data_IF_649521450032
#
_entry.id   IF_649521450032
#
_cell.length_a   1.000
_cell.length_b   1.000
_cell.length_c   1.000
_cell.angle_alpha   90.00
_cell.angle_beta   90.00
_cell.angle_gamma   90.00
#
_symmetry.space_group_name_H-M   'P 1'
#
loop_
_entity.id
_entity.type
_entity.pdbx_description
1 polymer ?
#
# COMPACT_ATOMS: atom_id res chain seq x y z
N UNK A 1 14.03 5.60 -11.43
CA UNK A 1 14.86 6.16 -10.91
C UNK A 1 14.86 7.89 -11.53
N UNK A 2 13.74 7.93 -12.62
CA UNK A 2 13.17 9.00 -13.15
C UNK A 2 13.05 10.37 -12.36
N UNK A 3 11.70 10.15 -11.81
CA UNK A 3 11.24 10.81 -10.84
C UNK A 3 11.59 11.37 -9.51
N UNK A 4 11.24 12.77 -8.87
CA UNK A 4 11.78 13.58 -8.14
C UNK A 4 11.11 12.74 -6.81
N UNK A 5 12.25 12.38 -5.70
CA UNK A 5 11.75 12.10 -4.42
C UNK A 5 11.39 12.95 -3.25
N UNK A 6 10.33 12.79 -2.92
CA UNK A 6 9.81 13.74 -1.63
C UNK A 6 10.43 12.79 -0.42
N UNK A 7 11.26 13.92 0.53
CA UNK A 7 11.41 13.14 1.58
C UNK A 7 10.74 13.88 3.11
N UNK A 8 9.68 15.01 2.54
CA UNK A 8 8.83 15.63 3.56
C UNK A 8 7.34 15.59 3.19
N UNK A 9 6.99 14.62 2.75
CA UNK A 9 5.86 13.91 2.07
C UNK A 9 5.07 13.43 3.37
N UNK A 10 4.11 13.99 3.43
CA UNK A 10 3.27 13.51 4.70
C UNK A 10 1.42 12.87 4.19
N UNK A 11 1.31 11.68 4.73
CA UNK A 11 0.26 11.15 4.90
C UNK A 11 -0.72 11.34 6.29
N UNK A 12 -1.72 10.34 6.02
CA UNK A 12 -2.69 10.37 7.70
C UNK A 12 -1.72 9.34 8.06
N UNK A 13 -2.31 8.23 9.28
CA UNK A 13 -1.96 7.72 10.16
C UNK A 13 -2.38 6.27 9.30
N UNK A 14 -3.45 6.34 8.71
CA UNK A 14 -4.21 5.18 8.20
C UNK A 14 -4.66 5.27 6.74
N UNK A 15 -4.86 3.94 5.88
CA UNK A 15 -5.09 4.00 4.81
C UNK A 15 -6.37 5.00 4.63
N UNK A 16 -7.86 4.43 4.65
CA UNK A 16 -8.79 5.00 4.19
C UNK A 16 -8.58 6.47 4.68
N UNK A 17 -8.26 7.28 5.98
CA UNK A 17 -7.92 8.27 6.08
C UNK A 17 -7.31 9.34 5.05
N UNK A 18 -5.74 8.34 4.47
CA UNK A 18 -5.03 8.89 3.64
C UNK A 18 -6.10 8.74 2.08
N UNK A 19 -6.74 7.77 1.85
CA UNK A 19 -7.35 7.62 0.89
C UNK A 19 -7.97 8.78 0.13
N UNK A 20 -9.06 8.96 1.20
CA UNK A 20 -10.09 10.19 1.30
C UNK A 20 -9.27 10.92 1.44
N UNK A 21 -8.48 11.72 2.04
CA UNK A 21 -7.77 13.24 1.26
C UNK A 21 -6.71 13.07 -0.39
N UNK A 22 -6.30 12.26 -0.30
CA UNK A 22 -6.07 11.96 -1.88
C UNK A 22 -6.93 11.75 -2.73
N UNK A 23 -8.06 11.53 -2.78
CA UNK A 23 -9.12 11.69 -3.26
C UNK A 23 -9.98 12.68 -4.03
N UNK A 24 -10.08 13.34 -2.45
CA UNK A 24 -10.67 14.60 -2.24
C UNK A 24 -9.65 16.12 -2.38
N UNK A 25 -8.36 15.86 -2.00
CA UNK A 25 -8.12 17.43 -1.69
C UNK A 25 -8.06 17.69 -0.40
N UNK A 26 -9.12 16.99 0.12
CA UNK A 26 -9.19 17.57 1.91
C UNK A 26 -8.66 17.10 2.96
N UNK A 27 -8.70 17.67 4.02
CA UNK A 27 -8.80 16.65 5.68
C UNK A 27 -9.72 15.60 5.05
N UNK A 28 -9.48 14.56 6.14
CA UNK A 28 -10.03 13.24 5.85
C UNK A 28 -11.24 13.40 6.59
N UNK A 29 -11.44 14.44 8.20
CA UNK A 29 -12.49 14.34 9.01
C UNK A 29 -13.34 15.25 8.13
N UNK A 30 -12.53 16.59 7.04
CA UNK A 30 -13.84 16.96 7.03
C UNK A 30 -14.89 16.85 5.97
N UNK A 31 -14.66 15.28 5.40
CA UNK A 31 -14.93 14.57 4.28
C UNK A 31 -15.75 13.29 4.86
N UNK A 32 -15.88 12.63 6.44
CA UNK A 32 -16.58 11.65 7.18
C UNK A 32 -15.57 10.55 7.31
N UNK A 33 -14.28 10.47 7.07
CA UNK A 33 -13.50 9.71 7.57
C UNK A 33 -12.30 9.63 7.86
N UNK A 34 -12.89 10.00 9.41
CA UNK A 34 -11.90 10.60 10.63
C UNK A 34 -11.28 9.23 11.23
N UNK A 35 -11.57 8.01 10.27
CA UNK A 35 -11.10 6.41 10.86
C UNK A 35 -11.44 5.79 9.73
N UNK A 36 -10.72 4.09 9.69
CA UNK A 36 -10.88 3.54 8.85
C UNK A 36 -12.22 3.29 8.28
N UNK A 37 -13.01 2.61 7.05
CA UNK A 37 -13.64 2.41 6.51
C UNK A 37 -15.02 1.64 7.00
N UNK A 38 -13.82 0.78 7.88
CA UNK A 38 -14.69 -0.22 8.58
C UNK A 38 -15.79 -0.03 10.05
N UNK A 39 -15.22 1.25 10.33
CA UNK A 39 -16.09 2.33 11.65
C UNK A 39 -17.03 3.14 11.18
N UNK A 40 -18.10 3.62 11.21
CA UNK A 40 -18.51 4.15 11.60
C UNK A 40 -19.54 4.52 12.87
N UNK A 41 -18.79 5.80 13.63
CA UNK A 41 -19.16 6.06 14.64
C UNK A 41 -20.52 6.97 15.20
N UNK A 42 -20.98 7.21 13.76
CA UNK A 42 -22.31 7.59 13.83
C UNK A 42 -21.99 9.23 13.70
N UNK A 43 -20.76 9.78 14.33
CA UNK A 43 -20.47 11.20 14.20
C UNK A 43 -20.38 11.54 12.96
N UNK A 44 -20.57 12.82 12.00
CA UNK A 44 -20.22 13.38 10.68
C UNK A 44 -18.93 13.78 10.36
N UNK A 45 -17.64 13.61 10.79
CA UNK A 45 -16.29 13.37 10.63
C UNK A 45 -15.78 11.40 10.72
N UNK A 46 -17.03 10.72 11.22
CA UNK A 46 -16.62 9.55 11.33
C UNK A 46 -17.31 8.61 10.62
N UNK A 47 -17.67 8.81 9.34
CA UNK A 47 -19.08 8.11 8.96
C UNK A 47 -18.63 6.90 8.24
N UNK A 48 -17.31 6.36 7.89
CA UNK A 48 -16.57 5.40 7.47
C UNK A 48 -16.61 5.23 5.74
N UNK A 49 -17.16 6.64 5.32
CA UNK A 49 -16.84 6.61 3.60
C UNK A 49 -17.40 7.99 3.41
N UNK A 50 -16.46 8.48 2.27
CA UNK A 50 -16.50 9.61 2.06
C UNK A 50 -18.01 10.69 1.49
N UNK A 51 -17.82 11.59 2.03
CA UNK A 51 -19.61 12.51 1.83
C UNK A 51 -20.36 12.39 0.59
N UNK A 52 -21.01 12.26 0.47
CA UNK A 52 -21.73 12.30 -0.91
C UNK A 52 -21.91 13.74 -1.58
N UNK A 53 -21.78 14.89 -1.07
CA UNK A 53 -21.38 16.26 -1.50
C UNK A 53 -19.80 16.29 -1.50
N UNK A 54 -19.00 15.98 -1.23
CA UNK A 54 -17.69 15.79 -1.35
C UNK A 54 -17.20 15.00 -2.44
N UNK A 55 -17.00 16.01 -4.03
CA UNK A 55 -16.21 15.39 -4.87
C UNK A 55 -14.84 14.92 -4.77
N UNK A 56 -14.54 13.65 -5.75
CA UNK A 56 -13.74 13.01 -5.73
C UNK A 56 -12.61 13.54 -6.73
N UNK A 57 -11.63 13.50 -6.95
CA UNK A 57 -10.65 13.49 -7.88
C UNK A 57 -11.27 13.42 -9.10
N UNK A 58 -11.30 11.38 -8.91
CA UNK A 58 -12.11 11.04 -10.44
C UNK A 58 -13.27 11.61 -10.71
N UNK A 59 -14.28 11.85 -9.81
CA UNK A 59 -15.94 12.71 -10.27
C UNK A 59 -15.25 14.17 -11.20
N UNK A 60 -14.15 14.91 -10.85
CA UNK A 60 -13.60 16.07 -10.84
C UNK A 60 -12.85 15.70 -12.39
N UNK A 61 -11.83 14.66 -12.84
CA UNK A 61 -11.25 14.59 -13.79
C UNK A 61 -12.39 14.25 -15.29
N UNK A 62 -13.47 12.95 -14.80
CA UNK A 62 -14.73 13.13 -15.54
C UNK A 62 -15.33 14.12 -16.49
N UNK A 63 -15.55 14.83 -15.21
CA UNK A 63 -15.90 16.46 -15.62
C UNK A 63 -15.19 17.36 -16.48
N UNK A 64 -13.95 17.11 -16.47
CA UNK A 64 -12.75 17.46 -17.60
C UNK A 64 -12.34 16.67 -19.01
N UNK A 65 -13.07 15.61 -19.22
CA UNK A 65 -13.12 14.89 -20.25
C UNK A 65 -12.61 13.41 -19.95
N UNK A 66 -11.86 13.47 -18.97
CA UNK A 66 -11.14 11.91 -19.09
C UNK A 66 -11.85 10.40 -18.51
N UNK A 67 -11.25 9.53 -18.90
CA UNK A 67 -11.80 8.09 -18.30
C UNK A 67 -11.19 7.85 -17.22
N UNK A 68 -11.84 6.97 -16.24
CA UNK A 68 -11.09 6.76 -15.00
C UNK A 68 -10.90 5.67 -14.67
N UNK A 69 -9.93 5.11 -14.44
CA UNK A 69 -9.84 3.59 -14.33
C UNK A 69 -9.19 3.26 -12.64
N UNK A 70 -9.88 2.29 -11.99
CA UNK A 70 -8.64 2.07 -10.36
C UNK A 70 -8.84 0.43 -10.62
N UNK A 71 -7.63 -0.10 -10.44
CA UNK A 71 -7.53 -1.58 -10.13
C UNK A 71 -6.63 -1.53 -8.56
N UNK A 72 -7.22 -2.69 -7.48
CA UNK A 72 -6.82 -3.00 -6.46
C UNK A 72 -7.83 -2.48 -5.16
N UNK A 73 -7.55 -1.83 -4.08
CA UNK A 73 -8.30 -1.45 -3.02
C UNK A 73 -8.54 -0.40 -3.45
N UNK A 74 -9.72 -0.30 -2.62
CA UNK A 74 -10.78 0.49 -2.77
C UNK A 74 -10.16 1.16 -1.12
N UNK A 75 -11.29 0.61 0.18
CA UNK A 75 -11.13 1.13 0.97
C UNK A 75 -11.66 2.32 1.82
N UNK A 76 -12.99 3.20 0.69
CA UNK A 76 -13.61 4.40 1.13
C UNK A 76 -15.03 3.95 0.97
N UNK A 77 -15.74 2.96 1.59
CA UNK A 77 -16.36 2.36 1.77
C UNK A 77 -17.06 1.77 2.97
N UNK A 78 -18.06 1.70 3.84
CA UNK A 78 -18.42 1.54 4.71
C UNK A 78 -18.43 -0.03 4.57
N UNK A 79 -18.07 -1.07 5.37
CA UNK A 79 -17.82 -2.43 5.65
C UNK A 79 -19.59 -3.38 5.39
N UNK A 80 -20.29 -2.36 5.80
CA UNK A 80 -21.65 -2.67 5.92
C UNK A 80 -22.62 -2.42 4.35
N UNK A 81 -21.49 -1.59 3.67
CA UNK A 81 -22.23 -1.17 2.05
C UNK A 81 -21.57 -1.66 1.17
N UNK A 82 -20.45 -3.01 1.78
CA UNK A 82 -19.49 -3.87 0.75
C UNK A 82 -20.35 -4.56 0.30
N UNK A 83 -21.86 -5.36 0.46
CA UNK A 83 -22.04 -6.44 0.33
C UNK A 83 -22.57 -6.37 -1.42
N UNK A 84 -23.47 -7.79 -1.67
CA UNK A 84 -23.27 -7.51 -3.53
C UNK A 84 -24.88 -6.83 -3.77
N UNK A 85 -25.58 -6.35 -2.85
CA UNK A 85 -26.90 -5.60 -3.41
C UNK A 85 -26.17 -4.18 -2.71
N UNK A 86 -25.15 -3.92 -2.51
CA UNK A 86 -24.83 -2.26 -2.65
C UNK A 86 -25.44 -1.21 -1.28
N UNK A 87 -25.88 -0.22 -0.71
CA UNK A 87 -26.02 0.68 -1.87
C UNK A 87 -24.54 0.85 -2.43
N UNK A 88 -24.55 1.42 -4.00
CA UNK A 88 -23.07 1.18 -4.67
C UNK A 88 -22.55 2.85 -4.77
N UNK A 89 -23.56 3.90 -4.68
CA UNK A 89 -23.01 5.24 -4.41
C UNK A 89 -21.75 5.54 -3.63
N UNK A 90 -21.17 4.66 -2.85
CA UNK A 90 -19.90 4.55 -2.16
C UNK A 90 -18.89 3.93 -2.82
N UNK A 91 -19.17 2.98 -3.81
CA UNK A 91 -18.14 2.04 -4.31
C UNK A 91 -17.62 3.09 -5.73
N UNK A 92 -16.51 2.59 -6.19
CA UNK A 92 -15.56 2.81 -7.76
C UNK A 92 -16.37 3.88 -7.99
N UNK A 93 -17.52 2.91 -9.06
CA UNK A 93 -18.21 3.87 -9.58
C UNK A 93 -18.94 5.37 -9.47
N UNK A 94 -19.51 5.23 -8.36
CA UNK A 94 -20.26 5.59 -7.85
C UNK A 94 -19.37 7.05 -7.29
N UNK A 95 -18.31 6.78 -7.33
CA UNK A 95 -17.60 7.65 -7.14
C UNK A 95 -16.27 8.26 -8.15
N UNK A 96 -16.74 8.35 -9.20
CA UNK A 96 -16.30 8.84 -10.77
C UNK A 96 -15.83 7.99 -11.69
N UNK A 97 -15.26 6.81 -10.54
CA UNK A 97 -14.43 5.90 -11.99
C UNK A 97 -15.19 4.97 -12.83
N UNK A 98 -14.49 4.81 -14.29
CA UNK A 98 -15.23 3.96 -15.47
C UNK A 98 -15.50 2.82 -15.16
N UNK A 99 -14.09 2.46 -14.42
CA UNK A 99 -14.01 0.51 -14.67
C UNK A 99 -13.06 0.71 -12.88
N UNK A 100 -13.66 -0.46 -12.63
CA UNK A 100 -13.16 -1.08 -11.46
C UNK A 100 -12.51 -2.32 -11.70
N UNK A 101 -11.56 -3.31 -10.78
CA UNK A 101 -11.24 -4.39 -10.74
C UNK A 101 -10.32 -4.34 -9.18
N UNK A 102 -10.81 -5.07 -8.25
CA UNK A 102 -9.79 -5.02 -7.40
C UNK A 102 -10.74 -5.51 -6.21
N UNK A 103 -10.85 -4.94 -4.96
CA UNK A 103 -11.41 -5.40 -3.60
C UNK A 103 -11.77 -4.23 -2.73
N UNK A 104 -12.74 -3.79 -1.92
CA UNK A 104 -13.77 -3.25 -1.59
C UNK A 104 -12.91 -2.67 -0.26
N UNK A 105 -12.10 -3.62 0.45
CA UNK A 105 -12.15 -3.95 2.17
C UNK A 105 -10.60 -3.29 2.16
N UNK A 106 -9.99 -3.57 3.24
CA UNK A 106 -8.82 -3.06 4.56
C UNK A 106 -7.95 -3.93 3.15
N UNK A 107 -8.22 -4.92 3.27
CA UNK A 107 -6.84 -6.01 2.90
C UNK A 107 -7.76 -7.30 2.27
N UNK A 108 -7.09 -8.33 1.57
CA UNK A 108 -8.01 -9.48 1.05
C UNK A 108 -6.32 -10.43 0.86
N UNK A 109 -6.79 -11.62 0.58
CA UNK A 109 -5.54 -12.91 0.69
C UNK A 109 -5.51 -12.33 -0.95
N UNK A 110 -3.72 -13.11 -1.51
CA UNK A 110 -3.26 -12.65 -2.67
C UNK A 110 -3.55 -13.72 -3.34
N UNK A 111 -3.75 -14.72 -3.00
CA UNK A 111 -4.06 -16.25 -4.02
C UNK A 111 -5.89 -16.99 -3.82
N UNK A 112 -6.31 -16.22 -3.09
CA UNK A 112 -8.14 -16.26 -3.10
C UNK A 112 -8.75 -14.75 -2.47
N UNK A 113 -8.50 -14.13 -3.25
CA UNK A 113 -9.00 -12.55 -2.89
C UNK A 113 -10.35 -12.60 -3.15
N UNK A 114 -11.36 -11.40 -2.06
CA UNK A 114 -12.65 -10.97 -2.67
C UNK A 114 -12.72 -10.14 -3.53
N UNK A 115 -12.90 -10.34 -4.95
CA UNK A 115 -12.90 -9.22 -6.12
C UNK A 115 -14.24 -8.88 -6.66
N UNK A 116 -13.83 -7.50 -6.96
CA UNK A 116 -15.46 -7.07 -7.86
C UNK A 116 -15.07 -6.31 -8.74
N UNK A 117 -15.98 -7.05 -9.45
CA UNK A 117 -16.00 -6.12 -10.99
C UNK A 117 -16.64 -4.97 -11.25
N UNK A 118 -16.51 -3.76 -11.37
CA UNK A 118 -17.48 -2.68 -11.46
C UNK A 118 -17.90 -2.73 -10.15
N UNK A 119 -19.39 -3.51 -10.43
CA UNK A 119 -20.72 -3.29 -8.59
C UNK A 119 -20.97 -4.64 -8.90
N UNK A 120 -19.99 -5.74 -8.98
CA UNK A 120 -20.14 -7.30 -8.95
C UNK A 120 -19.06 -8.20 -8.40
N UNK A 121 -19.33 -8.54 -7.37
CA UNK A 121 -18.68 -9.50 -6.69
C UNK A 121 -18.16 -10.76 -7.97
N UNK A 122 -16.93 -11.11 -7.90
CA UNK A 122 -16.41 -11.82 -9.14
C UNK A 122 -15.96 -13.19 -8.39
N UNK A 123 -15.02 -14.55 -8.48
CA UNK A 123 -14.29 -15.57 -8.24
C UNK A 123 -13.15 -14.78 -8.70
N UNK A 124 -12.00 -15.55 -8.50
CA UNK A 124 -10.81 -15.23 -8.86
C UNK A 124 -10.55 -15.36 -10.13
N UNK A 125 -9.42 -15.29 -10.87
CA UNK A 125 -9.56 -15.85 -12.12
C UNK A 125 -8.70 -17.68 -12.19
N UNK A 126 -8.06 -17.56 -10.89
CA UNK A 126 -7.11 -18.94 -11.31
C UNK A 126 -7.10 -19.16 -9.12
N UNK A 127 -6.53 -20.22 -8.78
CA UNK A 127 -5.83 -20.42 -7.50
C UNK A 127 -4.06 -20.55 -8.02
N UNK A 128 -4.01 -20.67 -6.32
CA UNK A 128 -2.65 -20.89 -6.08
C UNK A 128 -1.84 -22.08 -7.21
N UNK A 129 -2.48 -22.77 -6.97
CA UNK A 129 -2.03 -24.17 -8.10
C UNK A 129 -2.14 -23.99 -9.18
N UNK A 130 -2.70 -23.13 -9.92
CA UNK A 130 -2.82 -22.67 -11.49
C UNK A 130 -1.58 -21.16 -11.93
N UNK A 131 -0.83 -21.10 -10.64
CA UNK A 131 -0.45 -20.21 -10.88
C UNK A 131 -0.82 -18.80 -10.55
N UNK A 132 -1.64 -18.19 -9.95
CA UNK A 132 -2.90 -17.07 -9.57
C UNK A 132 -2.31 -16.36 -8.53
N UNK A 133 -1.86 -15.23 -8.63
CA UNK A 133 -1.44 -14.33 -7.26
C UNK A 133 -2.18 -12.62 -7.98
N UNK A 134 -3.12 -12.19 -6.84
CA UNK A 134 -3.60 -10.73 -7.12
C UNK A 134 -2.83 -9.87 -7.99
N UNK A 135 -1.45 -9.69 -7.13
CA UNK A 135 -0.34 -8.41 -7.58
C UNK A 135 -0.46 -8.40 -9.34
N UNK A 136 -0.24 -9.91 -9.65
CA UNK A 136 0.06 -10.17 -11.25
C UNK A 136 -1.22 -9.57 -11.71
N UNK A 137 -2.63 -10.15 -11.53
CA UNK A 137 -3.80 -9.90 -11.83
C UNK A 137 -4.53 -8.64 -11.88
N UNK A 138 -3.86 -8.06 -10.66
CA UNK A 138 -4.28 -6.17 -11.25
C UNK A 138 -3.84 -5.53 -11.75
N UNK A 139 -2.37 -6.07 -12.45
CA UNK A 139 -1.53 -4.92 -13.80
C UNK A 139 -2.24 -5.85 -14.47
N UNK A 140 -2.31 -6.74 -14.90
CA UNK A 140 -3.16 -7.23 -16.12
C UNK A 140 -4.41 -6.72 -16.27
N UNK A 141 -5.00 -6.46 -15.43
CA UNK A 141 -6.25 -5.79 -15.80
C UNK A 141 -6.01 -4.56 -16.22
N UNK A 142 -5.06 -3.61 -15.62
CA UNK A 142 -5.13 -2.09 -15.65
C UNK A 142 -4.18 -1.99 -17.24
N UNK A 143 -3.46 -2.98 -17.75
CA UNK A 143 -2.59 -2.77 -19.42
C UNK A 143 -3.58 -3.56 -19.50
N UNK A 144 -5.39 -4.36 -19.47
CA UNK A 144 -6.41 -4.64 -20.29
C UNK A 144 -6.95 -2.90 -20.53
N UNK A 145 -7.31 -2.22 -19.07
CA UNK A 145 -7.90 -1.12 -19.22
C UNK A 145 -7.23 -0.47 -20.27
N UNK A 146 -5.90 -0.20 -20.40
CA UNK A 146 -5.44 1.14 -21.14
C UNK A 146 -5.63 0.37 -22.27
N UNK A 147 -5.10 -0.70 -22.81
CA UNK A 147 -4.80 -1.36 -24.00
C UNK A 147 -6.65 -1.20 -25.23
N UNK A 148 -7.49 -1.36 -23.74
CA UNK A 148 -8.77 -1.14 -24.86
C UNK A 148 -9.12 0.42 -24.61
N UNK A 149 -8.61 1.10 -24.18
CA UNK A 149 -8.86 2.70 -24.39
C UNK A 149 -8.26 3.31 -25.53
N UNK A 150 -6.68 2.90 -25.47
CA UNK A 150 -5.98 3.04 -26.59
C UNK A 150 -6.42 2.66 -28.01
N UNK A 151 -7.27 1.75 -28.28
CA UNK A 151 -8.06 1.08 -29.18
C UNK A 151 -9.35 1.49 -29.41
N UNK A 152 -9.35 2.30 -28.33
CA UNK A 152 -11.20 2.86 -28.62
C UNK A 152 -11.13 4.64 -28.67
N UNK A 153 -10.16 5.08 -27.51
CA UNK A 153 -10.11 6.58 -27.38
C UNK A 153 -9.41 7.01 -27.27
N UNK A 154 -8.36 6.81 -28.25
CA UNK A 154 -6.94 7.33 -28.04
C UNK A 154 -6.51 8.58 -27.69
N UNK A 155 -7.78 9.51 -28.51
CA UNK A 155 -7.45 10.80 -27.69
C UNK A 155 -8.11 11.66 -26.58
N UNK A 156 -8.85 10.44 -26.41
CA UNK A 156 -9.20 10.82 -24.87
C UNK A 156 -8.25 10.92 -23.58
N UNK A 157 -7.55 11.82 -22.88
CA UNK A 157 -6.86 11.72 -21.29
C UNK A 157 -7.82 10.19 -20.61
N UNK A 158 -6.91 10.19 -19.80
CA UNK A 158 -6.90 8.77 -18.68
C UNK A 158 -6.37 8.81 -17.56
N UNK A 159 -7.19 8.79 -16.51
CA UNK A 159 -6.21 8.36 -15.07
C UNK A 159 -6.62 7.57 -14.88
N UNK A 160 -5.74 6.67 -14.08
CA UNK A 160 -5.79 5.36 -13.47
C UNK A 160 -4.93 5.23 -12.14
N UNK A 161 -5.90 4.34 -10.68
CA UNK A 161 -4.82 4.43 -9.89
C UNK A 161 -4.96 3.09 -9.80
N UNK A 162 -3.24 2.39 -9.85
CA UNK A 162 -3.39 1.12 -9.41
C UNK A 162 -3.01 0.76 -7.66
N UNK A 163 -3.73 0.54 -6.85
CA UNK A 163 -3.61 0.36 -5.41
C UNK A 163 -3.61 -1.19 -5.13
N UNK A 164 -2.17 -1.51 -5.26
CA UNK A 164 -2.13 -2.83 -4.71
C UNK A 164 -2.36 -3.68 -3.74
N UNK A 165 -2.20 -4.91 -2.96
CA UNK A 165 -2.88 -5.24 -1.69
C UNK A 165 -1.02 -5.29 -1.15
N UNK A 166 -0.05 -5.37 -2.04
CA UNK A 166 0.99 -4.97 -0.93
C UNK A 166 1.26 -3.70 -0.80
N UNK A 167 2.31 -3.31 0.49
CA UNK A 167 2.66 -4.37 1.57
C UNK A 167 1.64 -4.85 2.31
N UNK A 168 0.42 -4.66 2.61
CA UNK A 168 -0.28 -4.65 3.47
C UNK A 168 -0.72 -6.42 3.68
N UNK A 169 -0.64 -6.60 5.34
CA UNK A 169 -1.03 -8.02 5.28
C UNK A 169 -1.84 -8.55 4.74
N UNK A 170 -2.44 -9.86 4.48
CA UNK A 170 -1.34 -10.88 4.66
C UNK A 170 -0.31 -10.52 3.72
N UNK A 171 1.19 -11.24 4.11
CA UNK A 171 2.61 -10.82 3.06
C UNK A 171 2.54 -12.27 2.84
N UNK A 172 1.98 -12.25 1.79
CA UNK A 172 2.00 -13.56 0.56
C UNK A 172 2.77 -12.82 -0.67
N UNK A 173 4.10 -13.65 -1.47
CA UNK A 173 4.43 -13.60 -2.42
C UNK A 173 5.11 -14.84 -2.75
N UNK A 174 5.22 -15.53 -4.44
CA UNK A 174 6.08 -16.43 -4.75
C UNK A 174 6.96 -17.11 -4.01
N UNK A 175 7.33 -18.40 -3.86
CA UNK A 175 8.14 -18.33 -2.83
C UNK A 175 9.12 -18.77 -2.78
N UNK A 176 9.94 -18.46 -3.79
CA UNK A 176 11.01 -18.42 -4.43
C UNK A 176 11.93 -17.10 -4.41
N UNK A 177 10.92 -15.58 -4.29
CA UNK A 177 11.12 -14.40 -4.31
C UNK A 177 11.54 -14.36 -2.07
N UNK A 178 10.36 -14.81 -1.61
CA UNK A 178 10.88 -14.94 -0.10
C UNK A 178 11.79 -15.91 0.15
N UNK A 179 12.23 -17.28 -0.86
CA UNK A 179 13.78 -17.97 -0.15
C UNK A 179 14.64 -16.77 -0.12
N UNK A 180 15.04 -16.26 -1.72
CA UNK A 180 16.02 -15.09 -1.77
C UNK A 180 15.92 -13.91 -1.00
N UNK A 181 15.39 -13.76 0.45
CA UNK A 181 14.88 -12.63 1.34
C UNK A 181 15.28 -13.30 2.82
N UNK A 182 15.39 -14.69 2.87
CA UNK A 182 15.55 -15.10 3.84
C UNK A 182 17.21 -14.97 4.73
N UNK A 183 17.96 -15.13 3.90
CA UNK A 183 19.37 -14.89 4.85
C UNK A 183 19.59 -13.28 4.94
N UNK A 184 18.65 -12.14 4.09
CA UNK A 184 19.36 -11.18 4.12
C UNK A 184 18.93 -10.26 5.47
N UNK A 185 17.70 -11.02 6.06
CA UNK A 185 17.60 -10.68 7.37
C UNK A 185 17.99 -11.30 8.82
N UNK A 186 18.52 -11.92 8.47
CA UNK A 186 19.40 -13.21 10.34
C UNK A 186 19.84 -12.28 10.41
N UNK A 187 20.95 -11.05 10.33
CA UNK A 187 21.08 -10.25 11.04
C UNK A 187 20.13 -9.07 12.00
N UNK A 188 19.08 -9.25 11.53
CA UNK A 188 18.16 -8.85 12.51
C UNK A 188 18.03 -7.15 12.28
N UNK A 189 16.76 -6.63 12.70
CA UNK A 189 16.36 -5.50 12.98
C UNK A 189 16.91 -4.23 13.49
N UNK A 190 18.04 -4.21 14.23
CA UNK A 190 19.28 -3.79 14.62
C UNK A 190 20.00 -2.91 13.35
N UNK A 191 20.95 -3.72 12.99
CA UNK A 191 21.62 -4.26 12.27
C UNK A 191 21.03 -3.50 11.19
N UNK A 192 19.59 -4.26 10.57
CA UNK A 192 19.25 -3.66 9.33
C UNK A 192 18.59 -1.83 9.67
N UNK A 193 18.41 -0.97 10.72
CA UNK A 193 17.97 0.13 11.43
C UNK A 193 19.40 1.32 10.98
N UNK A 194 20.73 0.45 11.66
CA UNK A 194 21.77 0.74 11.46
C UNK A 194 22.32 1.18 10.01
N UNK A 195 22.31 0.15 9.15
CA UNK A 195 22.74 -0.24 7.59
C UNK A 195 21.38 0.86 7.07
N UNK A 196 20.14 0.89 6.76
CA UNK A 196 19.37 1.90 6.59
C UNK A 196 20.01 3.55 6.61
N UNK A 197 20.05 3.76 8.10
CA UNK A 197 20.22 5.09 8.33
C UNK A 197 21.46 5.63 7.75
N UNK A 198 22.42 4.98 7.53
CA UNK A 198 23.66 4.93 7.26
C UNK A 198 23.40 5.20 5.40
N UNK A 199 22.28 4.88 4.87
CA UNK A 199 22.63 4.36 3.25
C UNK A 199 21.37 6.19 3.05
N UNK A 200 20.36 6.03 4.18
CA UNK A 200 19.74 7.57 3.88
C UNK A 200 20.80 8.87 4.02
N UNK A 201 21.79 8.64 4.99
CA UNK A 201 22.57 9.89 5.05
C UNK A 201 23.26 9.90 3.73
N UNK A 202 23.73 8.80 3.24
CA UNK A 202 24.56 8.48 2.12
C UNK A 202 24.23 9.29 1.13
N UNK A 203 22.79 9.20 0.51
CA UNK A 203 22.08 9.25 -0.32
C UNK A 203 21.54 10.97 -0.09
N UNK A 204 21.12 11.65 0.66
CA UNK A 204 21.11 12.80 1.43
C UNK A 204 19.08 12.59 1.58
N UNK A 205 18.86 11.33 1.71
CA UNK A 205 17.38 11.77 2.05
C UNK A 205 17.00 11.88 3.62
N UNK A 206 18.45 11.60 4.36
CA UNK A 206 17.98 12.48 5.61
C UNK A 206 19.01 13.36 5.92
N UNK A 207 19.41 14.53 6.57
CA UNK A 207 20.37 15.35 7.05
C UNK A 207 21.65 14.30 7.29
N UNK A 208 22.94 15.03 7.08
CA UNK A 208 24.16 14.57 8.24
C UNK A 208 23.94 14.97 9.71
N UNK A 209 24.02 14.12 10.65
CA UNK A 209 24.28 14.29 11.92
C UNK A 209 23.15 13.15 12.20
N UNK A 210 21.71 13.37 11.44
CA UNK A 210 20.58 11.97 11.95
C UNK A 210 20.93 10.96 12.57
N UNK A 211 20.11 10.94 14.04
CA UNK A 211 20.65 10.09 14.75
C UNK A 211 19.53 8.86 14.91
N UNK A 212 19.54 7.63 14.87
CA UNK A 212 18.42 6.52 15.64
C UNK A 212 17.39 6.89 16.66
N UNK A 213 16.61 7.39 17.00
CA UNK A 213 15.94 7.38 17.86
C UNK A 213 15.90 5.74 18.68
N UNK A 214 15.74 5.64 20.39
CA UNK A 214 15.89 4.73 21.17
C UNK A 214 14.66 3.74 20.78
N UNK A 215 15.08 2.37 20.46
CA UNK A 215 13.45 1.52 19.98
C UNK A 215 12.50 1.75 20.71
N UNK A 216 11.63 1.75 19.85
CA UNK A 216 9.93 1.68 20.18
C UNK A 216 9.76 1.29 21.20
N UNK A 217 8.73 1.86 22.47
CA UNK A 217 7.86 0.98 23.49
C UNK A 217 7.56 -0.85 22.86
N UNK A 218 7.70 -1.03 23.62
CA UNK A 218 7.86 -3.33 23.85
C UNK A 218 8.63 -3.30 22.40
N UNK A 219 9.61 -3.03 21.71
CA UNK A 219 10.55 -3.54 20.90
C UNK A 219 11.76 -3.68 21.49
N UNK A 220 11.83 -5.31 21.59
CA UNK A 220 13.04 -5.92 22.41
C UNK A 220 14.47 -5.55 21.54
N UNK A 221 15.39 -5.50 21.88
CA UNK A 221 16.51 -6.14 21.21
C UNK A 221 16.71 -7.54 20.43
N UNK A 222 17.06 -7.50 19.28
CA UNK A 222 17.31 -8.55 18.15
C UNK A 222 17.94 -9.82 19.19
N UNK A 223 18.91 -9.13 19.92
CA UNK A 223 19.84 -10.03 20.67
C UNK A 223 19.15 -10.91 21.63
N UNK A 224 18.42 -10.15 22.11
CA UNK A 224 17.33 -10.98 23.32
C UNK A 224 16.38 -11.72 23.11
N UNK A 225 16.12 -12.39 21.88
CA UNK A 225 15.21 -13.58 21.30
C UNK A 225 16.08 -14.48 20.92
N UNK A 226 15.58 -16.29 20.80
CA UNK A 226 15.92 -17.56 20.81
C UNK A 226 16.67 -16.83 19.44
N UNK A 227 17.65 -18.15 19.29
CA UNK A 227 17.81 -18.14 17.60
C UNK A 227 16.96 -18.71 16.94
N UNK A 228 15.93 -19.31 17.47
CA UNK A 228 14.57 -20.41 16.39
C UNK A 228 13.33 -18.83 16.11
N UNK A 229 13.74 -18.15 16.91
CA UNK A 229 12.84 -16.87 16.76
C UNK A 229 13.69 -16.14 15.81
N UNK A 230 14.87 -15.58 15.11
CA UNK A 230 15.22 -15.18 14.73
C UNK A 230 15.20 -15.65 13.38
N UNK A 231 15.17 -17.06 13.09
CA UNK A 231 14.73 -17.36 11.93
C UNK A 231 13.16 -17.43 11.28
N UNK A 232 12.30 -17.43 12.65
CA UNK A 232 11.17 -16.84 12.16
C UNK A 232 10.47 -15.81 11.78
N UNK A 233 11.30 -14.48 12.10
CA UNK A 233 11.42 -13.07 12.10
C UNK A 233 12.03 -12.78 11.13
N UNK A 234 12.73 -13.11 10.66
CA UNK A 234 14.03 -13.55 9.81
C UNK A 234 12.67 -13.44 8.04
N UNK A 235 12.48 -14.23 8.44
CA UNK A 235 11.14 -15.29 7.07
C UNK A 235 9.66 -14.36 7.23
N UNK A 236 9.50 -13.32 7.55
CA UNK A 236 8.36 -12.52 8.02
C UNK A 236 8.72 -11.50 7.08
N UNK A 237 9.86 -11.18 7.97
CA UNK A 237 10.17 -9.91 7.23
C UNK A 237 10.65 -10.43 5.61
N UNK A 238 10.77 -11.19 5.19
CA UNK A 238 11.53 -12.43 3.85
C UNK A 238 10.14 -11.50 3.14
N UNK A 239 9.06 -12.39 3.65
CA UNK A 239 7.57 -12.32 3.10
C UNK A 239 7.42 -10.88 2.52
N UNK A 240 7.48 -9.78 3.65
CA UNK A 240 7.12 -8.86 3.19
C UNK A 240 7.88 -7.93 1.96
N UNK A 241 9.07 -8.34 2.09
CA UNK A 241 10.51 -7.79 1.05
C UNK A 241 10.12 -8.46 0.01
N UNK A 242 9.59 -9.92 -0.23
CA UNK A 242 9.27 -10.31 -1.50
C UNK A 242 7.49 -9.97 -2.24
N UNK A 243 6.91 -9.47 -1.69
CA UNK A 243 5.84 -8.83 -1.55
C UNK A 243 6.16 -7.58 -2.81
N UNK A 244 6.90 -6.97 -1.77
CA UNK A 244 7.18 -5.86 -2.12
C UNK A 244 8.30 -5.66 -3.57
N UNK A 245 9.11 -6.42 -3.69
CA UNK A 245 9.82 -6.89 -4.80
C UNK A 245 8.76 -7.14 -5.92
N UNK A 246 7.53 -8.21 -5.38
CA UNK A 246 6.61 -8.95 -6.64
C UNK A 246 6.23 -7.55 -7.32
N UNK A 247 5.17 -6.52 -6.55
CA UNK A 247 4.95 -5.81 -6.79
C UNK A 247 5.97 -4.55 -7.89
N UNK A 248 6.96 -4.57 -7.35
CA UNK A 248 7.90 -3.38 -8.11
C UNK A 248 8.05 -4.18 -9.46
N UNK A 249 8.27 -5.58 -9.41
CA UNK A 249 8.77 -6.21 -11.22
C UNK A 249 6.96 -5.87 -11.73
N UNK A 250 5.66 -6.06 -11.11
CA UNK A 250 4.57 -6.40 -12.16
C UNK A 250 4.17 -4.63 -12.89
N UNK A 251 4.62 -3.69 -11.72
CA UNK A 251 4.60 -1.84 -11.95
C UNK A 251 5.77 -1.48 -13.11
N UNK A 252 6.92 -2.46 -13.16
CA UNK A 252 7.78 -2.44 -14.38
C UNK A 252 6.74 -2.56 -15.94
N UNK A 253 6.31 -4.41 -15.64
CA UNK A 253 5.43 -4.19 -17.08
C UNK A 253 4.69 -2.99 -17.07
N UNK A 254 4.14 -2.37 -16.71
CA UNK A 254 2.95 -1.25 -16.74
C UNK A 254 3.84 0.15 -17.02
N UNK A 255 4.71 0.09 -16.48
CA UNK A 255 6.12 1.53 -17.07
C UNK A 255 6.66 0.94 -18.38
N UNK A 256 6.99 -0.30 -18.82
CA UNK A 256 7.43 -0.68 -19.76
C UNK A 256 6.25 -0.61 -21.08
N UNK A 257 4.82 -0.77 -20.59
CA UNK A 257 3.61 -0.83 -21.41
C UNK A 257 3.49 0.63 -22.42
N UNK A 258 3.32 1.73 -21.17
CA UNK A 258 3.46 3.28 -21.23
C UNK A 258 4.90 3.31 -22.30
N UNK A 259 5.97 2.77 -21.62
CA UNK A 259 6.94 3.79 -23.00
C UNK A 259 6.65 2.72 -24.36
N UNK A 260 6.19 1.36 -24.78
CA UNK A 260 5.89 0.72 -26.11
C UNK A 260 5.16 1.44 -26.50
N UNK A 261 3.76 2.47 -25.93
CA UNK A 261 3.30 2.65 -26.11
C UNK A 261 3.04 4.73 -27.12
N UNK A 262 4.16 4.90 -26.83
CA UNK A 262 4.90 6.30 -26.77
C UNK A 262 3.99 7.32 -25.95
N UNK A 263 3.46 6.88 -24.34
CA UNK A 263 2.70 7.59 -23.79
C UNK A 263 3.22 8.34 -22.08
N UNK A 264 4.92 7.49 -22.50
CA UNK A 264 5.48 7.73 -21.04
C UNK A 264 6.50 9.28 -20.60
N UNK A 265 6.15 9.73 -22.13
CA UNK A 265 6.73 11.11 -21.93
C UNK A 265 5.35 11.96 -21.56
N UNK A 266 4.18 11.43 -21.70
CA UNK A 266 2.97 12.35 -21.63
C UNK A 266 2.09 11.86 -20.56
N UNK A 267 2.38 10.85 -19.48
CA UNK A 267 2.15 10.28 -18.77
C UNK A 267 2.68 11.04 -17.27
N UNK A 268 2.05 11.62 -16.47
CA UNK A 268 2.24 11.70 -15.06
C UNK A 268 2.25 10.36 -13.66
N UNK A 269 3.60 10.17 -13.35
CA UNK A 269 3.18 9.13 -12.86
C UNK A 269 3.96 9.60 -11.18
N UNK A 270 2.94 9.33 -10.15
CA UNK A 270 2.99 9.30 -8.69
C UNK A 270 2.91 8.17 -7.96
N UNK A 271 3.88 7.65 -7.69
CA UNK A 271 4.15 6.61 -6.48
C UNK A 271 4.48 6.57 -5.10
N UNK A 272 3.52 6.28 -4.44
CA UNK A 272 3.51 7.08 -2.55
C UNK A 272 3.15 5.56 -1.66
N UNK A 273 3.37 5.97 -0.73
CA UNK A 273 2.58 4.77 0.29
C UNK A 273 1.38 5.53 1.31
N UNK A 274 0.46 4.73 1.70
CA UNK A 274 -0.69 5.55 2.20
C UNK A 274 -0.86 5.61 3.65
N UNK A 275 0.68 5.00 4.51
CA UNK A 275 0.67 5.16 5.53
C UNK A 275 2.30 4.36 5.62
N UNK A 276 2.91 4.60 7.44
CA UNK A 276 4.08 3.94 7.49
C UNK A 276 3.49 2.73 7.84
N UNK A 277 4.68 1.80 7.99
CA UNK A 277 4.77 0.13 7.97
C UNK A 277 4.19 -0.35 9.57
N UNK A 278 3.34 -0.92 9.45
CA UNK A 278 2.24 -2.02 10.31
C UNK A 278 2.89 -2.55 11.30
N UNK A 279 2.41 -1.81 12.55
CA UNK A 279 2.44 -2.72 14.23
C UNK A 279 1.15 -4.09 14.01
N UNK A 280 0.18 -4.05 12.98
CA UNK A 280 -0.53 -4.59 13.42
C UNK A 280 0.13 -6.35 14.17
N UNK A 281 1.67 -6.80 13.18
CA UNK A 281 2.26 -8.36 13.83
C UNK A 281 2.09 -8.20 15.13
N UNK A 282 1.83 -7.36 16.31
CA UNK A 282 2.60 -7.11 17.14
C UNK A 282 4.13 -7.64 17.89
N UNK A 283 4.29 -8.21 18.85
CA UNK A 283 5.64 -7.70 19.44
C UNK A 283 6.58 -9.13 18.32
N UNK A 284 5.47 -10.03 18.55
CA UNK A 284 6.26 -11.74 17.68
C UNK A 284 5.87 -12.00 16.30
N UNK A 285 4.93 -10.86 15.47
CA UNK A 285 4.33 -11.21 14.39
C UNK A 285 3.18 -12.44 14.39
N UNK A 286 2.73 -13.51 13.30
CA UNK A 286 1.95 -14.14 13.14
C UNK A 286 1.92 -14.47 11.61
N UNK A 287 1.34 -16.26 12.06
CA UNK A 287 1.13 -16.93 10.38
C UNK A 287 -0.22 -16.68 10.49
N UNK A 288 -1.16 -16.74 11.54
CA UNK A 288 -2.59 -16.95 11.40
C UNK A 288 -3.53 -15.79 11.72
N UNK A 289 -3.80 -14.50 11.09
CA UNK A 289 -4.60 -13.57 11.46
C UNK A 289 -5.80 -13.88 12.03
N UNK A 290 -5.99 -14.88 11.71
CA UNK A 290 -7.57 -15.16 12.42
C UNK A 290 -7.55 -15.55 13.30
N UNK A 291 -6.54 -16.03 13.86
CA UNK A 291 -6.56 -16.59 15.61
C UNK A 291 -5.99 -15.53 16.28
N UNK A 292 -5.78 -14.17 15.85
CA UNK A 292 -5.41 -13.23 16.73
C UNK A 292 -6.56 -12.25 16.56
N UNK A 293 -7.59 -12.17 15.42
CA UNK A 293 -8.90 -11.27 15.51
C UNK A 293 -9.47 -12.06 16.33
N UNK A 294 -9.64 -13.22 16.44
CA UNK A 294 -10.28 -13.86 17.79
C UNK A 294 -10.31 -14.45 18.84
N UNK A 295 -8.99 -13.06 19.07
CA UNK A 295 -8.26 -13.43 20.45
C UNK A 295 -7.45 -14.54 21.06
N UNK A 296 -7.67 -15.81 20.49
CA UNK A 296 -6.65 -17.02 20.16
C UNK A 296 -5.20 -17.17 20.32
N UNK A 297 -4.64 -17.33 21.36
CA UNK A 297 -3.07 -17.42 21.30
C UNK A 297 -2.44 -18.02 20.28
N UNK A 298 -1.46 -17.63 19.61
CA UNK A 298 -0.63 -18.39 18.46
C UNK A 298 0.86 -18.71 19.10
N UNK A 299 0.93 -20.24 19.89
CA UNK A 299 2.05 -20.30 20.37
C UNK A 299 3.42 -20.04 19.83
N UNK A 300 4.47 -19.86 20.26
CA UNK A 300 5.81 -19.69 19.01
C UNK A 300 6.14 -21.10 18.70
N UNK A 301 5.62 -22.48 18.94
CA UNK A 301 5.94 -23.48 18.66
C UNK A 301 5.24 -23.78 17.02
N UNK A 302 3.59 -23.63 17.26
CA UNK A 302 2.88 -23.36 16.21
C UNK A 302 3.50 -22.50 14.84
N UNK A 303 3.77 -21.36 15.53
CA UNK A 303 4.45 -20.22 14.49
C UNK A 303 5.82 -21.26 13.85
N UNK A 304 6.34 -21.67 14.48
CA UNK A 304 7.57 -22.19 14.17
C UNK A 304 7.45 -23.53 13.30
N UNK A 305 6.34 -24.33 13.43
CA UNK A 305 5.91 -25.86 12.65
C UNK A 305 5.54 -25.45 11.42
N UNK A 306 4.89 -23.87 10.83
CA UNK A 306 4.39 -23.57 9.56
C UNK A 306 6.06 -22.32 8.87
N UNK A 307 7.04 -22.51 9.51
CA UNK A 307 8.09 -21.62 8.92
C UNK A 307 8.13 -22.11 7.16
N UNK A 308 8.10 -22.92 6.86
CA UNK A 308 7.76 -23.26 5.67
C UNK A 308 6.91 -22.68 4.58
N UNK A 309 5.51 -22.37 5.70
CA UNK A 309 4.65 -22.12 4.67
C UNK A 309 4.35 -20.23 4.80
N UNK A 310 5.42 -19.76 5.50
CA UNK A 310 5.21 -18.46 5.58
C UNK A 310 5.00 -17.76 3.97
N UNK A 311 3.67 -17.03 4.12
CA UNK A 311 3.90 -16.12 2.61
C UNK A 311 3.52 -17.32 1.86
N UNK A 312 2.76 -18.07 1.83
CA UNK A 312 1.84 -18.82 1.17
C UNK A 312 0.74 -19.08 0.87
N UNK A 313 -0.41 -19.97 0.53
CA UNK A 313 -1.74 -19.21 0.43
C UNK A 313 -2.41 -20.08 1.59
N UNK A 314 -1.99 -21.33 2.57
CA UNK A 314 -2.05 -21.24 3.68
C UNK A 314 -2.28 -20.63 4.35
N UNK A 315 -1.01 -18.98 4.77
CA UNK A 315 -0.89 -18.25 5.68
C UNK A 315 -1.65 -16.88 5.81
N UNK A 316 -1.71 -16.29 6.86
CA UNK A 316 -1.99 -15.33 6.71
C UNK A 316 -1.36 -14.18 7.94
N UNK A 317 0.10 -14.08 7.20
CA UNK A 317 1.23 -13.41 7.71
C UNK A 317 1.28 -12.25 8.15
N UNK A 318 1.66 -11.66 8.64
CA UNK A 318 2.36 -10.35 9.55
C UNK A 318 3.57 -10.53 10.15
N UNK A 319 4.32 -8.96 10.30
CA UNK A 319 5.89 -9.12 10.55
C UNK A 319 5.53 -8.64 12.65
N UNK A 320 6.56 -9.08 13.06
CA UNK A 320 6.72 -8.43 14.20
C UNK A 320 7.11 -6.50 14.40
N UNK A 321 6.91 -6.34 15.78
CA UNK A 321 7.27 -4.75 15.26
C UNK A 321 8.42 -4.02 15.65
N UNK A 322 9.41 -4.91 15.87
CA UNK A 322 11.00 -5.04 15.21
C UNK A 322 11.01 -4.37 14.02
N UNK A 323 10.41 -5.35 13.28
CA UNK A 323 10.83 -5.11 11.38
C UNK A 323 9.76 -4.20 11.36
N UNK A 324 8.50 -3.75 11.59
CA UNK A 324 7.58 -2.29 11.06
C UNK A 324 8.84 -1.08 12.04
N UNK A 325 9.35 -0.92 12.82
CA UNK A 325 10.37 0.12 13.11
C UNK A 325 11.36 0.00 12.55
N UNK A 326 11.99 -1.40 12.08
CA UNK A 326 12.88 -0.92 10.76
C UNK A 326 12.76 -0.41 9.42
N UNK A 327 11.83 -0.64 9.30
CA UNK A 327 10.66 -0.35 7.77
C UNK A 327 10.91 1.45 7.83
N UNK A 328 10.39 1.47 9.12
CA UNK A 328 10.26 2.89 9.22
C UNK A 328 11.18 3.84 9.55
N UNK A 329 12.52 3.50 9.71
CA UNK A 329 13.98 4.05 9.73
C UNK A 329 14.21 5.64 9.61
N UNK A 330 14.60 6.45 9.81
CA UNK A 330 14.73 6.37 11.47
C UNK A 330 13.35 7.32 11.97
N UNK A 331 12.30 6.70 11.71
CA UNK A 331 11.35 7.57 12.17
C UNK A 331 10.80 7.06 13.83
N UNK A 332 9.99 7.51 14.37
CA UNK A 332 9.32 6.67 15.76
C UNK A 332 7.84 6.19 15.50
N UNK A 333 7.40 5.40 15.83
CA UNK A 333 6.13 4.74 15.93
C UNK A 333 5.66 3.99 14.55
N UNK A 334 4.73 3.81 13.96
CA UNK A 334 4.14 2.64 12.93
C UNK A 334 2.56 3.67 12.42
N UNK A 335 2.23 2.48 11.89
CA UNK A 335 0.42 3.06 11.07
C UNK A 335 -0.33 3.26 12.25
N UNK A 336 -1.17 3.71 12.24
CA UNK A 336 -1.92 4.02 13.62
C UNK A 336 -1.21 5.24 14.53
N UNK A 337 -0.47 5.42 14.41
CA UNK A 337 0.25 6.91 14.93
C UNK A 337 0.35 7.89 14.06
N UNK A 338 0.34 9.41 15.15
CA UNK A 338 0.35 10.47 14.01
C UNK A 338 1.84 10.61 14.34
N UNK A 339 2.79 9.89 14.70
CA UNK A 339 4.62 10.08 14.94
C UNK A 339 4.84 9.80 13.13
N UNK A 340 6.31 10.44 12.95
CA UNK A 340 6.92 10.85 11.41
C UNK A 340 6.62 9.60 11.22
N UNK A 341 6.90 8.09 12.26
CA UNK A 341 6.72 6.69 11.33
C UNK A 341 5.04 5.76 11.03
N UNK A 342 4.11 7.08 11.41
CA UNK A 342 2.69 6.50 11.09
C UNK A 342 2.65 7.88 9.44
N UNK A 343 3.19 8.69 9.75
CA UNK A 343 2.55 9.44 8.25
C UNK A 343 3.46 10.17 7.80
N UNK A 344 4.84 10.18 7.69
CA UNK A 344 6.14 10.77 6.89
C UNK A 344 6.18 9.97 5.81
N UNK A 345 5.59 9.64 5.00
CA UNK A 345 5.93 8.46 3.80
C UNK A 345 6.70 9.07 2.33
N UNK A 346 7.34 7.74 1.61
CA UNK A 346 7.28 7.94 0.33
C UNK A 346 6.41 8.54 -0.65
N UNK A 347 7.29 9.72 -1.37
CA UNK A 347 6.55 10.11 -2.47
C UNK A 347 7.25 10.24 -4.11
N UNK A 348 7.18 9.13 -5.17
CA UNK A 348 7.92 9.79 -6.21
C UNK A 348 7.19 10.03 -7.30
N UNK A 349 6.94 11.51 -7.83
CA UNK A 349 7.08 11.64 -8.70
C UNK A 349 8.00 11.89 -10.12
N UNK A 350 7.41 11.48 -11.48
CA UNK A 350 7.62 12.03 -12.64
C UNK A 350 6.65 12.35 -13.50
N UNK A 351 6.73 13.81 -13.69
CA UNK A 351 5.83 14.83 -14.13
C UNK A 351 7.20 15.22 -15.29
N UNK A 352 7.01 14.39 -16.66
CA UNK A 352 7.98 14.63 -17.93
C UNK A 352 7.29 16.49 -18.55
N UNK A 353 8.75 16.93 -18.70
CA UNK A 353 8.58 18.22 -19.24
C UNK A 353 8.17 19.32 -18.30
N UNK A 354 7.59 18.87 -16.83
CA UNK A 354 7.29 19.91 -15.84
C UNK A 354 8.97 20.12 -15.19
N UNK A 355 9.55 19.08 -14.94
CA UNK A 355 10.41 18.39 -13.74
C UNK A 355 12.06 18.58 -14.09
N UNK A 356 12.82 19.61 -14.19
CA UNK A 356 14.10 19.86 -15.21
C UNK A 356 15.09 18.87 -14.18
N UNK A 357 15.14 18.24 -13.30
CA UNK A 357 15.92 17.25 -12.13
C UNK A 357 15.27 15.94 -11.83
N UNK A 358 15.30 15.10 -12.86
CA UNK A 358 15.28 13.71 -12.70
C UNK A 358 16.08 13.07 -11.87
N UNK A 359 15.55 12.73 -10.81
CA UNK A 359 15.98 11.45 -9.57
C UNK A 359 16.34 12.57 -8.46
N UNK A 360 16.33 14.09 -8.73
CA UNK A 360 16.34 14.86 -7.33
C UNK A 360 15.71 14.75 -6.23
N UNK A 361 16.25 15.28 -5.02
CA UNK A 361 15.50 15.02 -4.03
C UNK A 361 14.93 16.36 -3.41
N UNK A 362 13.81 16.66 -2.99
CA UNK A 362 12.69 17.17 -2.56
C UNK A 362 12.53 17.32 -0.86
N UNK A 363 12.66 18.54 -0.13
CA UNK A 363 12.77 18.18 0.88
C UNK A 363 11.69 18.72 1.71
N UNK A 364 11.07 19.88 1.03
CA UNK A 364 10.37 20.60 1.36
C UNK A 364 9.08 20.18 1.93
N UNK A 365 7.74 20.18 2.90
CA UNK A 365 6.69 19.29 3.13
C UNK A 365 6.11 19.71 2.00
N UNK A 366 5.20 18.91 1.96
CA UNK A 366 3.63 18.16 1.27
C UNK A 366 3.19 16.99 1.97
N UNK A 367 1.96 17.47 1.74
CA UNK A 367 0.58 16.41 2.20
C UNK A 367 -0.15 15.87 1.21
N UNK A 368 -0.55 14.76 1.57
CA UNK A 368 -1.22 13.62 0.60
C UNK A 368 -2.67 14.17 0.00
N UNK A 369 -3.19 15.74 0.89
CA UNK A 369 -3.99 16.26 0.13
C UNK A 369 -3.76 17.52 -0.90
N UNK A 370 -2.73 17.88 -1.17
CA UNK A 370 -1.73 18.36 -1.97
C UNK A 370 -1.74 18.04 -3.58
N UNK A 371 -1.77 16.49 -3.15
CA UNK A 371 -2.30 16.21 -5.01
C UNK A 371 -2.96 16.20 -5.31
N UNK A 372 -4.45 15.97 -4.93
CA UNK A 372 -5.35 16.20 -6.07
C UNK A 372 -5.66 17.40 -7.00
N UNK A 373 -5.58 18.67 -5.97
CA UNK A 373 -5.42 20.11 -6.61
C UNK A 373 -4.37 20.00 -7.56
N UNK A 374 -2.91 19.86 -7.48
CA UNK A 374 -1.70 19.54 -7.84
C UNK A 374 -2.45 19.11 -9.08
N UNK A 375 -2.91 18.08 -9.66
CA UNK A 375 -3.04 17.22 -10.35
C UNK A 375 -4.27 17.98 -11.62
N UNK A 376 -4.83 18.56 -10.76
CA UNK A 376 -6.04 19.41 -11.09
C UNK A 376 -5.58 20.53 -11.66
N UNK A 377 -4.84 21.32 -11.98
CA UNK A 377 -3.99 22.52 -12.30
C UNK A 377 -2.97 22.21 -13.42
#
# INVERSE_FOLDING_TARGET
>A
AQGLRYTGFHTTAMCSTTRASLLTGRNHHDVGMGCLANFDSGFPGYRGKIAADVPTLAELLRGHGYRNYLVGKWHATRLTETGPSGPFDGWPLGRGFDRFYGFLDAETDQYSPELVRDNTHIAAPGTHDTGYHLTEDLIDEALRFLKGHQAATPDVPWFLMVNPGACHAPHQAPRDLIDKYEQRFADGWDVTRDARLARQIETGVVPVGTRLPPRNHRVEAWADHAPEEHRLFARLQGAYAAMLEHFDLHLGRLIDHLDASEQVDDTVVLVLSDNGASQEGGPHGFVNAMAVFNMVPEPMEEKLARLDDIGGPDTHTNFPHGWAMAANTPLKRYKQNTHGGGIRDPLVVRAPGQVPDEGGLRHQFCHVADLAPTVLE
#
